data_IF_980845051648
#
_entry.id   IF_980845051648
#
_cell.length_a   1.000
_cell.length_b   1.000
_cell.length_c   1.000
_cell.angle_alpha   90.00
_cell.angle_beta   90.00
_cell.angle_gamma   90.00
#
_symmetry.space_group_name_H-M   'P 1'
#
loop_
_entity.id
_entity.type
_entity.pdbx_description
1 polymer ?
#
# COMPACT_ATOMS: atom_id res chain seq x y z
N UNK A 1 -2.75 19.69 12.97
CA UNK A 1 -1.45 19.15 13.14
C UNK A 1 -1.79 17.75 13.64
N UNK A 2 -1.83 18.23 14.54
CA UNK A 2 -2.10 16.72 15.29
C UNK A 2 -3.03 15.95 15.50
N UNK A 3 -4.28 16.42 15.41
CA UNK A 3 -5.36 15.42 14.67
C UNK A 3 -5.12 15.02 13.45
N UNK A 4 -4.86 15.86 12.27
CA UNK A 4 -4.78 14.96 11.02
C UNK A 4 -3.79 13.55 11.22
N UNK A 5 -2.49 13.93 11.88
CA UNK A 5 -1.84 12.81 12.06
C UNK A 5 -2.85 11.68 12.75
N UNK A 6 -3.83 12.10 13.52
CA UNK A 6 -4.01 11.15 14.79
C UNK A 6 -4.95 10.11 13.46
N UNK A 7 -5.85 11.18 12.95
CA UNK A 7 -6.58 10.68 11.86
C UNK A 7 -6.07 9.33 11.19
N UNK A 8 -4.91 10.10 10.35
CA UNK A 8 -3.89 9.09 9.81
C UNK A 8 -4.04 7.62 10.34
N UNK A 9 -3.10 7.80 11.41
CA UNK A 9 -3.03 6.76 12.44
C UNK A 9 -4.09 6.02 12.35
N UNK A 10 -5.04 6.15 12.77
CA UNK A 10 -6.53 5.60 13.26
C UNK A 10 -7.11 4.65 11.65
N UNK A 11 -7.02 5.25 10.54
CA UNK A 11 -7.47 5.02 9.51
C UNK A 11 -6.53 3.81 9.13
N UNK A 12 -5.15 3.88 9.42
CA UNK A 12 -4.35 2.86 8.82
C UNK A 12 -4.10 1.91 10.10
N UNK A 13 -4.52 1.79 11.19
CA UNK A 13 -4.94 0.73 12.07
C UNK A 13 -5.60 0.19 11.63
N UNK A 14 -7.08 0.67 11.32
CA UNK A 14 -8.25 0.03 10.43
C UNK A 14 -7.87 -0.73 9.36
N UNK A 15 -7.10 -0.38 8.48
CA UNK A 15 -6.86 -1.21 7.68
C UNK A 15 -5.75 -2.33 7.73
N UNK A 16 -4.95 -2.24 8.82
CA UNK A 16 -3.84 -3.17 9.55
C UNK A 16 -4.62 -3.63 9.88
N UNK A 17 -5.64 -3.93 10.59
CA UNK A 17 -5.97 -5.19 11.66
C UNK A 17 -6.86 -6.26 10.84
N UNK A 18 -7.28 -5.28 9.35
CA UNK A 18 -7.50 -5.93 8.53
C UNK A 18 -6.50 -7.29 7.45
N UNK A 19 -5.66 -6.94 7.81
CA UNK A 19 -4.57 -7.72 6.79
C UNK A 19 -3.83 -9.19 7.31
N UNK A 20 -3.83 -9.33 8.76
CA UNK A 20 -4.08 -10.25 9.06
C UNK A 20 -5.21 -11.55 9.55
N UNK A 21 -6.49 -10.95 9.31
CA UNK A 21 -7.45 -11.67 9.83
C UNK A 21 -8.41 -11.68 8.62
N UNK A 22 -7.98 -11.36 7.53
CA UNK A 22 -9.08 -11.66 6.32
C UNK A 22 -8.86 -12.71 5.82
N UNK A 23 -7.79 -13.54 5.88
CA UNK A 23 -7.55 -14.77 5.05
C UNK A 23 -8.97 -15.81 6.17
N UNK A 24 -8.22 -15.58 7.70
CA UNK A 24 -9.04 -16.20 8.18
C UNK A 24 -10.43 -15.93 8.32
N UNK A 25 -10.96 -14.68 8.33
CA UNK A 25 -12.39 -14.23 8.35
C UNK A 25 -13.04 -14.77 7.26
N UNK A 26 -12.93 -14.84 5.58
CA UNK A 26 -12.86 -15.74 4.70
C UNK A 26 -12.96 -17.14 4.88
N UNK A 27 -12.31 -17.71 5.14
CA UNK A 27 -12.34 -18.96 5.24
C UNK A 27 -13.46 -19.37 6.39
N UNK A 28 -13.88 -18.45 7.44
CA UNK A 28 -15.32 -18.71 8.29
C UNK A 28 -16.58 -18.96 7.37
N UNK A 29 -16.22 -18.38 6.54
CA UNK A 29 -17.12 -18.75 4.93
C UNK A 29 -16.93 -19.84 4.21
N UNK A 30 -16.40 -20.22 4.58
CA UNK A 30 -15.63 -21.51 3.79
C UNK A 30 -15.33 -21.07 1.84
N UNK A 31 -14.79 -20.28 2.25
CA UNK A 31 -14.42 -19.46 0.73
C UNK A 31 -12.58 -19.88 0.38
N UNK A 32 -12.94 -20.17 -0.80
CA UNK A 32 -11.75 -20.81 -1.40
C UNK A 32 -10.45 -20.02 -1.71
N UNK A 33 -9.31 -20.03 -1.82
CA UNK A 33 -8.01 -19.38 -1.76
C UNK A 33 -8.41 -17.74 -2.87
N UNK A 34 -8.94 -18.70 -3.77
CA UNK A 34 -9.16 -17.27 -4.96
C UNK A 34 -10.03 -16.06 -4.79
N UNK A 35 -11.31 -16.23 -3.38
CA UNK A 35 -11.97 -15.57 -2.80
C UNK A 35 -11.54 -14.79 -2.14
N UNK A 36 -10.84 -15.34 -1.05
CA UNK A 36 -9.52 -15.07 0.26
C UNK A 36 -8.88 -13.93 -0.77
N UNK A 37 -8.53 -13.76 -1.49
CA UNK A 37 -7.35 -12.54 -2.25
C UNK A 37 -8.27 -11.93 -3.17
N UNK A 38 -9.27 -11.90 -3.99
CA UNK A 38 -10.37 -10.84 -4.23
C UNK A 38 -10.85 -10.61 -3.04
N UNK A 39 -10.74 -10.40 -2.09
CA UNK A 39 -11.43 -9.39 -1.26
C UNK A 39 -9.80 -8.34 -1.19
N UNK A 40 -8.74 -8.73 -1.18
CA UNK A 40 -7.88 -7.46 -1.42
C UNK A 40 -7.76 -6.75 -2.65
N UNK A 41 -8.26 -7.25 -3.81
CA UNK A 41 -8.32 -6.90 -4.91
C UNK A 41 -9.62 -6.33 -5.37
N UNK A 42 -10.93 -6.48 -4.26
CA UNK A 42 -11.92 -5.79 -4.55
C UNK A 42 -11.25 -4.20 -3.93
N UNK A 43 -11.02 -4.26 -2.90
CA UNK A 43 -10.65 -3.01 -1.96
C UNK A 43 -9.66 -2.16 -3.31
N UNK A 44 -8.93 -2.87 -3.49
CA UNK A 44 -7.56 -2.24 -4.47
C UNK A 44 -8.51 -1.83 -5.70
N UNK A 45 -9.37 -1.95 -6.47
CA UNK A 45 -10.29 -1.68 -7.56
C UNK A 45 -10.91 -0.38 -7.23
N UNK A 46 -11.48 -0.69 -5.70
CA UNK A 46 -12.03 0.12 -5.61
C UNK A 46 -11.58 1.88 -5.05
N UNK A 47 -10.32 1.45 -4.82
CA UNK A 47 -9.39 2.51 -4.06
C UNK A 47 -8.53 2.95 -5.71
N UNK A 48 -8.36 2.07 -6.57
CA UNK A 48 -7.47 2.46 -7.93
C UNK A 48 -8.68 4.13 -8.52
N UNK A 49 -10.37 4.11 -8.50
CA UNK A 49 -10.91 4.64 -9.12
C UNK A 49 -11.30 5.97 -8.33
N UNK A 50 -10.95 5.23 -7.06
CA UNK A 50 -11.46 6.59 -5.58
C UNK A 50 -10.72 7.62 -5.99
N UNK A 51 -9.38 7.35 -5.42
CA UNK A 51 -8.22 8.61 -5.23
C UNK A 51 -8.57 9.53 -6.62
N UNK A 52 -8.23 9.15 -7.53
CA UNK A 52 -8.33 10.36 -8.74
C UNK A 52 -9.99 11.26 -8.52
N UNK A 53 -10.93 10.68 -7.93
CA UNK A 53 -12.45 11.30 -8.03
C UNK A 53 -12.55 12.04 -6.44
N UNK A 54 -11.67 11.60 -5.90
CA UNK A 54 -11.86 12.64 -4.10
C UNK A 54 -10.58 13.20 -4.43
N UNK A 55 -9.76 13.28 -4.98
CA UNK A 55 -8.94 14.56 -5.14
C UNK A 55 -9.37 15.56 -5.99
N UNK A 56 -10.10 15.38 -7.01
CA UNK A 56 -10.69 16.60 -7.71
C UNK A 56 -11.88 16.83 -7.12
N UNK A 57 -12.48 15.90 -5.96
CA UNK A 57 -13.83 16.68 -5.50
C UNK A 57 -12.99 17.55 -4.60
N UNK A 58 -12.38 17.01 -3.84
CA UNK A 58 -11.46 17.56 -2.91
C UNK A 58 -11.02 19.13 -2.98
N UNK A 59 -10.82 19.12 -4.40
CA UNK A 59 -10.57 20.47 -5.36
C UNK A 59 -11.59 21.55 -5.40
N UNK A 60 -13.03 20.89 -5.47
CA UNK A 60 -14.32 21.46 -5.64
C UNK A 60 -14.94 22.56 -4.56
N UNK A 61 -15.07 21.00 -4.00
CA UNK A 61 -15.88 21.57 -2.16
C UNK A 61 -15.65 21.18 -1.37
N UNK A 62 -14.36 21.26 -1.33
CA UNK A 62 -13.32 21.30 -0.51
C UNK A 62 -12.50 20.04 0.51
N UNK A 63 -11.55 20.02 1.42
CA UNK A 63 -11.04 19.44 1.94
C UNK A 63 -11.64 18.45 3.30
N UNK A 64 -12.17 19.13 3.85
CA UNK A 64 -13.05 18.89 5.13
C UNK A 64 -14.17 18.03 4.84
N UNK A 65 -14.74 18.25 3.98
CA UNK A 65 -16.28 17.22 3.66
C UNK A 65 -15.80 16.27 3.41
N UNK A 66 -14.94 15.84 2.20
CA UNK A 66 -14.23 14.64 1.78
C UNK A 66 -13.54 14.03 2.70
N UNK A 67 -12.63 14.58 3.53
CA UNK A 67 -11.92 13.85 4.59
C UNK A 67 -12.85 13.39 5.83
N UNK A 68 -14.09 13.61 6.29
CA UNK A 68 -14.94 13.53 6.80
C UNK A 68 -15.76 12.71 6.27
N UNK A 69 -16.01 12.71 4.97
CA UNK A 69 -17.21 11.65 4.35
C UNK A 69 -15.99 10.21 4.24
N UNK A 70 -15.25 10.15 3.66
CA UNK A 70 -14.55 9.25 3.29
C UNK A 70 -14.32 8.24 4.75
N UNK A 71 -13.96 8.53 5.63
CA UNK A 71 -13.47 8.09 6.85
C UNK A 71 -14.58 7.87 7.97
N UNK A 72 -15.39 8.39 7.62
CA UNK A 72 -17.07 7.93 7.98
C UNK A 72 -17.68 6.51 7.43
N UNK A 73 -17.37 6.78 5.87
CA UNK A 73 -17.58 5.39 5.36
C UNK A 73 -16.83 4.27 4.99
N UNK A 74 -15.49 4.82 5.72
CA UNK A 74 -14.52 3.65 6.18
C UNK A 74 -15.18 2.75 7.55
N UNK A 75 -15.15 3.80 8.39
CA UNK A 75 -15.67 3.04 9.32
C UNK A 75 -17.27 2.09 9.07
N UNK A 76 -17.94 2.74 8.79
CA UNK A 76 -19.37 2.41 8.40
C UNK A 76 -19.08 0.69 7.53
N UNK A 77 -17.97 0.89 6.72
CA UNK A 77 -17.34 -0.10 5.86
C UNK A 77 -17.06 -1.35 6.77
N UNK A 78 -16.04 -1.24 8.19
CA UNK A 78 -16.12 -2.17 8.57
C UNK A 78 -17.09 -2.58 9.49
N UNK A 79 -17.75 -1.80 10.15
CA UNK A 79 -19.13 -2.33 10.54
C UNK A 79 -19.54 -3.01 9.82
N UNK A 80 -19.87 -2.91 8.69
CA UNK A 80 -21.37 -3.77 7.53
C UNK A 80 -20.33 -4.89 7.17
N UNK A 81 -18.93 -5.16 7.52
CA UNK A 81 -18.21 -6.03 7.39
C UNK A 81 -18.31 -7.00 8.35
N UNK A 82 -18.36 -6.66 9.91
CA UNK A 82 -18.58 -7.32 10.72
C UNK A 82 -19.90 -8.55 10.71
N UNK A 83 -21.00 -8.08 10.20
CA UNK A 83 -21.89 -8.26 9.92
C UNK A 83 -22.41 -8.80 8.26
N UNK A 84 -21.60 -9.00 7.68
CA UNK A 84 -21.41 -9.51 5.90
C UNK A 84 -22.15 -10.86 6.31
N UNK A 85 -23.49 -11.60 5.57
CA UNK A 85 -23.88 -12.67 5.37
C UNK A 85 -23.23 -13.78 4.95
N UNK A 86 -22.60 -13.52 4.31
CA UNK A 86 -21.80 -13.96 3.15
C UNK A 86 -20.51 -13.71 2.21
N UNK A 87 -19.47 -14.41 1.51
CA UNK A 87 -18.57 -14.31 0.95
C UNK A 87 -18.67 -12.34 0.07
N UNK A 88 -20.27 -12.97 -1.11
CA UNK A 88 -20.11 -12.11 -1.43
C UNK A 88 -20.98 -10.24 -1.28
N UNK A 89 -21.39 -10.56 -0.30
CA UNK A 89 -21.66 -9.51 0.00
C UNK A 89 -20.34 -8.46 0.91
N UNK A 90 -19.06 -9.89 1.68
CA UNK A 90 -18.24 -9.08 2.02
C UNK A 90 -17.52 -8.89 0.87
N UNK A 91 -17.48 -8.88 -0.41
CA UNK A 91 -16.82 -8.88 -1.25
C UNK A 91 -17.16 -7.48 -1.66
N UNK A 92 -18.27 -7.38 -2.06
CA UNK A 92 -19.04 -6.14 -2.04
C UNK A 92 -18.62 -5.02 -1.12
N UNK A 93 -18.98 -5.17 0.33
CA UNK A 93 -18.45 -4.09 1.09
C UNK A 93 -16.86 -3.78 0.98
N UNK A 94 -15.80 -4.63 0.49
CA UNK A 94 -14.94 -4.42 0.43
C UNK A 94 -14.24 -3.63 -0.72
N UNK A 95 -15.18 -3.79 -2.13
CA UNK A 95 -14.99 -2.96 -3.03
C UNK A 95 -15.45 -1.56 -2.80
N UNK A 96 -17.16 -1.45 -1.90
CA UNK A 96 -17.58 -0.14 -1.17
C UNK A 96 -16.42 0.59 -0.50
N UNK A 97 -15.57 0.21 0.47
CA UNK A 97 -14.57 0.31 1.06
C UNK A 97 -13.63 0.85 -0.04
N UNK A 98 -12.96 0.45 -0.39
CA UNK A 98 -11.85 0.71 -1.44
C UNK A 98 -12.55 2.37 -2.01
N UNK A 99 -13.65 2.03 -2.57
CA UNK A 99 -14.15 4.04 -3.14
C UNK A 99 -14.52 4.43 -2.20
N UNK A 100 -14.45 4.25 -1.23
CA UNK A 100 -14.55 5.45 0.35
C UNK A 100 -13.17 5.84 0.58
N UNK A 101 -11.62 5.14 0.71
CA UNK A 101 -10.76 5.38 1.29
C UNK A 101 -9.85 6.12 0.60
N UNK A 102 -9.98 6.53 -0.70
CA UNK A 102 -8.75 7.22 -1.41
C UNK A 102 -8.88 8.52 -1.12
N UNK A 103 -8.49 9.00 0.30
CA UNK A 103 -8.64 10.04 0.93
C UNK A 103 -6.90 10.56 1.14
N UNK A 104 -5.68 9.64 1.01
CA UNK A 104 -4.36 9.72 1.27
C UNK A 104 -4.15 11.12 0.35
N UNK A 105 -4.78 11.17 -1.32
CA UNK A 105 -4.54 12.63 -1.80
C UNK A 105 -4.62 14.30 -1.12
N UNK A 106 -6.51 13.80 -0.49
CA UNK A 106 -6.82 14.67 -0.15
C UNK A 106 -5.72 15.22 1.25
N UNK A 107 -5.84 14.50 2.08
CA UNK A 107 -4.61 14.50 3.60
C UNK A 107 -3.59 15.04 3.00
N UNK A 108 -2.38 14.70 2.18
CA UNK A 108 -1.35 15.37 1.96
C UNK A 108 -1.41 16.56 1.13
N UNK A 109 -2.17 17.07 0.64
CA UNK A 109 -2.61 18.33 -0.87
C UNK A 109 -3.42 18.87 1.29
N UNK A 110 -4.41 18.86 1.82
CA UNK A 110 -4.54 19.22 3.30
C UNK A 110 -3.74 20.05 4.26
N UNK A 111 -2.43 18.95 4.31
CA UNK A 111 -1.09 19.31 5.09
C UNK A 111 -0.13 20.44 4.05
N UNK A 112 -0.14 20.24 2.67
CA UNK A 112 0.44 21.61 1.71
C UNK A 112 -0.33 23.03 1.95
N UNK A 113 -1.50 22.67 1.74
CA UNK A 113 -2.70 23.94 1.86
C UNK A 113 -2.04 24.82 3.23
N UNK A 114 -2.05 23.95 4.49
CA UNK A 114 -1.90 25.05 6.31
C UNK A 114 -0.64 25.00 5.99
N UNK A 115 0.79 24.35 4.91
CA UNK A 115 1.86 24.43 6.07
C UNK A 115 3.23 24.98 5.17
N UNK A 116 3.66 26.56 5.75
CA UNK A 116 4.53 27.03 4.84
C UNK A 116 5.49 26.59 3.81
N UNK A 117 6.23 26.38 2.61
CA UNK A 117 6.76 25.75 1.97
C UNK A 117 7.92 24.74 2.26
N UNK A 118 8.86 25.72 3.15
CA UNK A 118 9.84 25.21 4.36
C UNK A 118 9.71 24.07 4.95
N UNK A 119 8.27 24.31 5.58
CA UNK A 119 8.03 23.21 6.73
C UNK A 119 7.72 21.67 6.10
N UNK A 120 7.05 22.04 5.09
CA UNK A 120 5.86 20.75 4.09
C UNK A 120 6.92 19.42 4.62
N UNK A 121 8.00 19.49 3.92
CA UNK A 121 8.76 18.06 4.19
C UNK A 121 9.09 17.41 5.29
N UNK A 122 9.03 18.34 6.30
CA UNK A 122 8.74 17.41 7.91
C UNK A 122 7.71 17.29 8.20
N UNK A 123 6.67 17.83 7.91
CA UNK A 123 5.53 17.77 8.06
C UNK A 123 5.02 16.50 7.20
N UNK A 124 4.93 16.10 6.01
CA UNK A 124 4.99 14.93 5.12
C UNK A 124 5.67 13.92 6.14
N UNK A 125 6.94 13.89 6.23
CA UNK A 125 7.64 13.06 7.26
C UNK A 125 7.20 12.38 8.39
N UNK A 126 6.19 13.22 9.54
CA UNK A 126 5.52 12.56 10.52
C UNK A 126 4.32 12.09 10.10
N UNK A 127 3.48 12.59 8.86
CA UNK A 127 3.12 11.64 8.27
C UNK A 127 3.08 10.60 8.23
N UNK A 128 4.52 10.26 7.64
CA UNK A 128 5.18 8.72 7.25
C UNK A 128 5.11 8.22 8.72
N UNK A 129 5.47 8.52 9.49
CA UNK A 129 5.69 8.42 10.77
C UNK A 129 4.35 7.53 11.22
N UNK A 130 3.14 8.70 10.98
CA UNK A 130 2.00 8.12 11.90
C UNK A 130 1.51 6.67 10.60
N UNK A 131 1.63 6.65 9.75
CA UNK A 131 2.20 5.62 9.11
C UNK A 131 2.11 4.14 9.01
N UNK A 132 3.38 4.19 9.86
CA UNK A 132 4.21 3.16 10.13
C UNK A 132 3.69 2.73 11.59
N UNK A 133 3.74 3.59 12.46
CA UNK A 133 2.94 3.47 13.81
C UNK A 133 1.51 2.99 13.85
N UNK A 134 0.78 3.51 12.81
CA UNK A 134 -0.56 2.66 12.26
C UNK A 134 -0.50 0.89 11.55
N UNK A 135 0.47 0.93 10.75
CA UNK A 135 0.96 -0.69 10.25
C UNK A 135 1.41 -1.48 11.55
N UNK A 136 1.98 -0.83 12.28
CA UNK A 136 2.47 -1.85 13.42
C UNK A 136 0.97 -1.92 14.73
N UNK A 137 0.67 -0.94 14.79
CA UNK A 137 -0.67 -0.87 16.10
C UNK A 137 -2.15 -1.92 15.11
N UNK A 138 -2.23 -1.83 13.95
CA UNK A 138 -3.31 -2.70 13.51
C UNK A 138 -3.12 -4.33 12.80
N UNK A 139 -2.05 -4.80 12.76
CA UNK A 139 -2.08 -5.66 12.89
C UNK A 139 -2.27 -6.84 14.09
N UNK A 140 -1.19 -5.78 15.24
CA UNK A 140 -1.32 -6.50 17.04
C UNK A 140 -2.87 -6.29 17.27
N UNK A 141 -3.63 -5.22 16.98
CA UNK A 141 -4.74 -5.04 17.72
C UNK A 141 -6.21 -6.32 16.93
N UNK A 142 -5.69 -6.49 15.25
CA UNK A 142 -6.15 -7.82 14.45
C UNK A 142 -5.83 -8.94 15.38
N UNK A 143 -4.73 -9.34 15.41
CA UNK A 143 -4.45 -10.55 16.31
C UNK A 143 -4.91 -11.34 17.35
N UNK A 144 -4.83 -9.86 18.48
CA UNK A 144 -5.40 -9.69 20.00
C UNK A 144 -6.63 -10.11 19.51
N UNK A 145 -7.62 -9.54 19.34
CA UNK A 145 -9.12 -9.64 18.73
C UNK A 145 -9.91 -10.46 18.43
N UNK A 146 -8.86 -11.18 17.37
CA UNK A 146 -9.70 -12.43 16.38
C UNK A 146 -9.41 -13.61 17.29
N UNK A 147 -11.08 -14.03 17.54
CA UNK A 147 -11.03 -15.24 18.11
C UNK A 147 -11.61 -16.18 17.21
N UNK A 148 -10.62 -16.90 16.32
CA UNK A 148 -11.62 -17.68 14.93
C UNK A 148 -12.17 -19.02 15.84
N UNK A 149 -11.77 -19.70 17.22
CA UNK A 149 -12.93 -20.69 17.25
C UNK A 149 -14.48 -20.07 17.34
N UNK A 150 -14.86 -19.19 17.16
CA UNK A 150 -15.99 -18.71 17.53
C UNK A 150 -16.72 -18.30 15.89
N UNK A 151 -16.29 -18.99 15.31
CA UNK A 151 -16.16 -19.05 13.58
C UNK A 151 -16.25 -17.05 13.65
N UNK A 152 -17.80 -16.89 12.36
CA UNK A 152 -17.71 -15.29 11.97
C UNK A 152 -17.68 -14.48 13.07
N UNK A 153 -18.33 -14.96 14.85
CA UNK A 153 -18.61 -14.01 14.95
C UNK A 153 -17.24 -13.66 15.94
N UNK A 154 -16.09 -14.70 15.99
CA UNK A 154 -15.04 -13.95 16.61
C UNK A 154 -14.42 -13.08 15.71
N UNK A 155 -14.83 -12.70 14.40
CA UNK A 155 -14.35 -11.30 13.73
C UNK A 155 -14.62 -10.50 14.14
N UNK A 156 -15.97 -9.65 15.00
CA UNK A 156 -16.24 -9.36 14.87
C UNK A 156 -16.08 -8.00 16.10
N UNK A 157 -15.03 -8.00 16.98
CA UNK A 157 -14.33 -7.59 17.90
C UNK A 157 -13.43 -6.47 16.78
N UNK A 158 -12.64 -7.17 16.37
CA UNK A 158 -11.43 -6.23 15.46
C UNK A 158 -11.69 -5.53 14.93
N UNK A 159 -13.13 -6.06 13.76
CA UNK A 159 -13.83 -5.40 13.07
C UNK A 159 -15.00 -3.70 13.20
N UNK A 160 -15.57 -4.48 14.42
CA UNK A 160 -16.21 -3.06 15.60
C UNK A 160 -15.19 -2.15 16.00
N UNK A 161 -14.19 -2.81 16.57
CA UNK A 161 -13.01 -1.86 17.03
C UNK A 161 -12.40 -1.31 16.21
N UNK A 162 -11.72 -1.32 14.93
CA UNK A 162 -11.68 -0.44 13.46
C UNK A 162 -13.00 0.64 13.17
N UNK A 163 -14.01 0.01 13.00
CA UNK A 163 -14.95 1.01 12.73
C UNK A 163 -15.63 2.06 13.98
N UNK A 164 -15.32 2.02 14.74
CA UNK A 164 -15.40 2.67 15.89
C UNK A 164 -14.46 3.67 16.13
N UNK A 165 -13.17 3.38 15.77
CA UNK A 165 -12.19 3.99 15.90
C UNK A 165 -12.13 4.92 14.08
N UNK A 166 -12.92 5.01 13.56
CA UNK A 166 -12.73 5.01 12.08
C UNK A 166 -13.57 6.29 12.43
N UNK A 167 -14.99 5.90 12.75
CA UNK A 167 -15.93 7.02 13.63
C UNK A 167 -15.65 7.99 14.27
N UNK A 168 -14.79 7.74 14.95
CA UNK A 168 -14.50 8.64 16.28
C UNK A 168 -13.39 9.50 15.28
N UNK A 169 -12.46 9.31 14.25
CA UNK A 169 -11.44 9.71 13.92
C UNK A 169 -12.60 10.93 12.79
N UNK A 170 -13.73 10.37 12.18
CA UNK A 170 -14.40 10.99 11.44
C UNK A 170 -14.87 12.24 12.20
N UNK A 171 -15.05 11.93 13.93
CA UNK A 171 -15.91 12.89 14.31
C UNK A 171 -14.54 14.33 14.59
N UNK A 172 -13.12 13.70 15.14
CA UNK A 172 -12.07 14.55 15.80
C UNK A 172 -12.01 15.42 13.93
N UNK A 173 -12.20 14.76 12.86
CA UNK A 173 -12.11 15.86 11.71
C UNK A 173 -13.14 17.03 11.60
N UNK A 174 -14.92 16.68 12.32
CA UNK A 174 -15.59 17.47 12.19
C UNK A 174 -15.61 18.51 13.28
N UNK A 175 -14.83 17.98 14.57
CA UNK A 175 -15.00 19.23 15.22
C UNK A 175 -13.62 20.10 15.39
N UNK A 176 -12.48 18.96 15.26
CA UNK A 176 -11.22 20.16 15.22
C UNK A 176 -10.46 20.01 13.55
N UNK A 177 -10.98 19.55 12.42
CA UNK A 177 -10.23 19.86 10.83
C UNK A 177 -10.87 21.73 10.46
N UNK A 178 -10.25 22.25 10.13
CA UNK A 178 -10.91 23.72 9.69
C UNK A 178 -10.94 23.19 8.28
N UNK A 179 -11.72 23.97 7.23
CA UNK A 179 -11.29 24.03 6.11
C UNK A 179 -10.37 24.98 5.85
N UNK A 180 -9.35 23.90 4.74
CA UNK A 180 -8.11 24.74 4.09
C UNK A 180 -8.28 25.60 2.78
N UNK A 181 -9.37 25.14 1.99
CA UNK A 181 -9.03 25.47 0.84
C UNK A 181 -10.58 26.85 0.47
N UNK A 182 -10.36 27.57 -0.43
CA UNK A 182 -11.73 28.46 -0.99
C UNK A 182 -12.22 27.86 -1.67
N UNK A 183 -13.58 27.37 -1.77
CA UNK A 183 -14.60 27.10 -3.52
C UNK A 183 -14.10 27.85 -4.04
N UNK A 184 -14.00 26.84 -5.55
CA UNK A 184 -13.68 27.21 -6.63
C UNK A 184 -12.30 27.65 -7.66
N UNK A 185 -11.00 26.95 -6.80
CA UNK A 185 -10.02 26.65 -7.79
C UNK A 185 -10.20 25.75 -8.51
N UNK A 186 -9.88 26.03 -9.78
CA UNK A 186 -10.04 24.66 -10.23
C UNK A 186 -8.71 23.84 -10.23
N UNK A 187 -8.97 22.50 -10.33
CA UNK A 187 -8.07 21.35 -10.06
C UNK A 187 -7.05 21.61 -11.75
N UNK A 188 -6.25 21.23 -11.50
CA UNK A 188 -5.28 20.74 -12.87
C UNK A 188 -5.73 19.57 -13.03
N UNK A 189 -5.65 19.69 -14.75
CA UNK A 189 -5.93 18.66 -15.44
C UNK A 189 -5.60 17.36 -15.51
N UNK A 190 -6.41 16.68 -14.95
CA UNK A 190 -6.46 14.96 -14.02
C UNK A 190 -5.30 14.38 -15.42
N UNK A 191 -5.23 13.05 -14.66
CA UNK A 191 -4.40 12.18 -16.06
C UNK A 191 -4.86 12.19 -17.51
N UNK A 192 -4.03 12.62 -18.15
CA UNK A 192 -4.13 12.93 -19.62
C UNK A 192 -3.82 11.15 -20.26
N UNK A 193 -4.28 10.47 -20.82
CA UNK A 193 -3.43 9.95 -21.66
C UNK A 193 -2.03 10.20 -22.61
N UNK A 194 -2.14 11.21 -22.72
CA UNK A 194 -0.86 11.63 -23.09
C UNK A 194 0.37 11.66 -22.65
N UNK A 195 0.05 11.83 -21.03
CA UNK A 195 1.17 11.35 -20.31
C UNK A 195 1.36 10.01 -20.52
N UNK A 196 0.63 9.31 -20.44
CA UNK A 196 1.23 7.43 -20.92
C UNK A 196 1.78 7.37 -22.02
N UNK A 197 1.77 8.20 -23.09
CA UNK A 197 2.01 7.66 -24.23
C UNK A 197 3.59 8.58 -24.29
N UNK A 198 3.63 9.84 -23.16
CA UNK A 198 4.79 10.50 -23.11
C UNK A 198 5.94 9.46 -22.14
N UNK A 199 5.31 9.28 -20.98
CA UNK A 199 6.38 8.18 -20.39
C UNK A 199 6.81 6.84 -21.24
N UNK A 200 6.14 6.17 -21.72
CA UNK A 200 6.21 5.48 -22.80
C UNK A 200 7.54 5.81 -23.80
N UNK A 201 7.51 7.35 -24.40
CA UNK A 201 8.47 7.58 -25.65
C UNK A 201 9.81 8.17 -24.81
N UNK A 202 9.73 8.04 -23.17
CA UNK A 202 10.92 8.40 -22.40
C UNK A 202 11.65 7.39 -21.61
N UNK A 203 12.91 7.29 -22.14
CA UNK A 203 14.04 5.90 -21.73
C UNK A 203 13.79 5.37 -20.22
N UNK A 204 14.02 6.05 -19.69
CA UNK A 204 14.04 6.31 -17.62
C UNK A 204 12.56 5.99 -17.28
N UNK A 205 11.68 6.97 -17.40
CA UNK A 205 10.20 6.52 -17.05
C UNK A 205 9.10 5.67 -17.84
N UNK A 206 9.32 5.26 -18.87
CA UNK A 206 8.69 4.34 -19.24
C UNK A 206 8.90 2.66 -18.83
N UNK A 207 10.59 2.61 -18.09
CA UNK A 207 11.25 1.56 -17.79
C UNK A 207 10.97 1.57 -15.85
N UNK A 208 10.85 2.80 -15.24
CA UNK A 208 10.25 2.66 -13.86
C UNK A 208 9.55 2.10 -13.59
N UNK A 209 7.88 3.21 -14.62
CA UNK A 209 6.28 2.61 -14.45
C UNK A 209 6.38 0.92 -14.85
N UNK A 210 6.68 0.36 -15.39
CA UNK A 210 6.97 -1.06 -15.67
C UNK A 210 7.85 -1.65 -14.29
N UNK A 211 9.26 -1.18 -14.04
CA UNK A 211 9.38 -1.83 -12.66
C UNK A 211 8.22 -1.16 -11.48
N UNK A 212 7.70 -0.55 -11.22
CA UNK A 212 6.76 -0.03 -10.59
C UNK A 212 5.25 -0.77 -10.85
N UNK A 213 4.88 -1.39 -12.23
CA UNK A 213 3.92 -2.22 -12.23
C UNK A 213 4.26 -3.81 -11.84
N UNK A 214 5.58 -4.32 -12.45
CA UNK A 214 5.93 -5.70 -12.16
C UNK A 214 6.75 -6.08 -10.09
N UNK A 215 7.31 -4.97 -9.60
CA UNK A 215 7.19 -5.26 -8.38
C UNK A 215 5.84 -4.76 -7.53
N UNK A 216 5.00 -3.68 -8.01
CA UNK A 216 3.94 -3.89 -6.91
C UNK A 216 2.80 -5.09 -6.65
N UNK A 217 2.72 -5.69 -8.81
CA UNK A 217 1.68 -7.40 -8.58
C UNK A 217 2.33 -7.77 -8.31
N UNK A 218 3.29 -7.95 -8.30
CA UNK A 218 4.21 -9.48 -7.73
C UNK A 218 4.34 -9.37 -5.76
N UNK A 219 4.57 -8.49 -5.64
CA UNK A 219 4.34 -7.62 -3.89
C UNK A 219 2.94 -8.08 -3.52
N UNK A 220 2.16 -7.49 -3.99
CA UNK A 220 0.46 -7.54 -3.95
C UNK A 220 0.14 -9.26 -3.95
N UNK A 221 0.65 -9.74 -4.97
CA UNK A 221 -0.02 -11.64 -5.27
C UNK A 221 0.91 -11.63 -4.17
N UNK A 222 2.40 -11.82 -3.35
CA UNK A 222 2.77 -12.15 -2.28
C UNK A 222 2.21 -12.04 -1.16
N UNK A 223 1.79 -10.99 -0.41
CA UNK A 223 1.33 -10.50 0.49
C UNK A 223 -0.35 -10.62 0.25
N UNK A 224 -0.98 -10.53 -0.45
CA UNK A 224 -2.16 -11.14 0.03
C UNK A 224 -2.70 -13.14 0.11
N UNK A 225 -1.42 -13.88 -0.46
CA UNK A 225 -1.21 -15.18 -0.21
C UNK A 225 -0.89 -15.60 1.06
N UNK A 226 0.42 -14.53 1.55
CA UNK A 226 1.12 -15.04 2.43
C UNK A 226 0.33 -15.75 3.83
N UNK A 227 -0.55 -15.08 4.32
CA UNK A 227 -1.70 -15.73 5.09
C UNK A 227 -1.97 -17.05 4.77
N UNK A 228 -2.37 -17.19 4.01
CA UNK A 228 -3.02 -18.59 3.21
C UNK A 228 -1.87 -19.86 3.43
N UNK A 229 -0.65 -18.97 2.89
CA UNK A 229 0.74 -19.88 2.81
C UNK A 229 1.10 -20.51 4.13
N UNK A 230 1.21 -19.54 5.05
CA UNK A 230 1.81 -19.64 6.43
C UNK A 230 0.36 -20.48 7.38
N UNK A 231 -0.73 -20.18 7.07
CA UNK A 231 -1.31 -21.49 7.51
C UNK A 231 -1.48 -22.82 6.94
N UNK A 232 -1.12 -22.88 5.99
CA UNK A 232 -1.42 -24.14 5.51
C UNK A 232 0.27 -24.55 5.63
N UNK A 233 1.22 -24.07 5.94
CA UNK A 233 2.91 -24.78 5.62
C UNK A 233 2.44 -24.70 7.36
N UNK A 234 2.66 -24.04 8.20
CA UNK A 234 2.79 -23.87 9.75
C UNK A 234 1.94 -24.14 10.46
N UNK A 235 0.16 -23.87 9.74
CA UNK A 235 -1.02 -24.05 11.02
C UNK A 235 -1.23 -22.56 12.10
N UNK A 236 -0.43 -21.45 11.00
CA UNK A 236 -0.55 -20.44 12.06
C UNK A 236 -1.89 -19.80 11.69
N UNK A 237 -2.27 -19.29 13.18
CA UNK A 237 -3.35 -18.69 13.19
C UNK A 237 -3.33 -16.98 12.75
N UNK A 238 -4.46 -16.38 13.13
CA UNK A 238 -4.19 -14.41 13.08
C UNK A 238 -3.75 -14.16 14.05
N UNK A 239 -3.11 -14.75 15.35
CA UNK A 239 -2.32 -13.78 16.25
C UNK A 239 -0.79 -14.35 15.76
N UNK A 240 -0.25 -15.46 15.19
CA UNK A 240 1.12 -15.43 14.43
C UNK A 240 1.18 -14.98 13.43
N UNK A 241 -0.13 -14.55 12.60
CA UNK A 241 0.43 -13.83 11.19
C UNK A 241 0.17 -12.34 12.11
N UNK A 242 -0.31 -12.08 13.23
CA UNK A 242 -0.07 -10.54 13.43
C UNK A 242 0.87 -10.06 14.21
N UNK A 243 1.20 -10.99 14.62
CA UNK A 243 2.94 -10.98 15.02
C UNK A 243 3.84 -10.88 13.75
N UNK A 244 3.95 -11.75 12.89
CA UNK A 244 5.06 -11.70 11.87
C UNK A 244 4.55 -10.33 10.86
N UNK A 245 3.54 -9.94 10.98
CA UNK A 245 2.87 -8.24 10.25
C UNK A 245 3.27 -7.05 11.01
N UNK A 246 3.20 -7.39 12.38
CA UNK A 246 4.35 -6.37 13.35
C UNK A 246 5.26 -6.02 13.09
N UNK A 247 6.20 -6.94 13.34
CA UNK A 247 7.68 -7.24 13.27
C UNK A 247 8.07 -6.91 11.63
N UNK A 248 7.37 -7.09 10.68
CA UNK A 248 7.79 -6.34 9.17
C UNK A 248 7.25 -4.98 9.29
N UNK A 249 6.12 -4.22 9.87
CA UNK A 249 6.40 -3.15 10.34
C UNK A 249 6.99 -2.47 10.95
N UNK A 250 7.57 -3.13 12.16
CA UNK A 250 8.95 -2.52 12.64
C UNK A 250 10.01 -2.25 11.57
N UNK A 251 10.36 -3.28 11.26
CA UNK A 251 11.28 -3.87 10.28
C UNK A 251 11.23 -2.87 8.95
N UNK A 252 10.31 -2.06 8.31
CA UNK A 252 10.27 -1.41 7.25
C UNK A 252 10.22 0.28 8.22
N UNK A 253 9.77 0.84 9.39
CA UNK A 253 10.01 1.67 10.11
C UNK A 253 11.29 2.27 10.16
N UNK A 254 12.26 0.64 10.62
CA UNK A 254 13.75 1.03 11.08
C UNK A 254 14.36 1.08 10.23
N UNK A 255 14.20 0.31 9.06
CA UNK A 255 15.05 0.90 7.51
C UNK A 255 14.26 1.92 6.96
N UNK A 256 13.24 2.58 6.76
CA UNK A 256 13.34 3.84 6.50
C UNK A 256 13.63 4.85 7.00
N UNK A 257 13.48 5.10 8.41
CA UNK A 257 14.31 5.97 9.27
C UNK A 257 16.01 6.04 8.97
N UNK A 258 16.61 5.32 9.36
CA UNK A 258 17.68 5.01 9.97
C UNK A 258 18.80 4.82 8.82
N UNK A 259 18.39 3.66 7.75
CA UNK A 259 18.96 2.48 6.66
C UNK A 259 18.73 3.60 5.31
N UNK A 260 17.62 3.72 4.43
CA UNK A 260 17.46 3.84 3.33
C UNK A 260 18.07 5.25 3.23
N UNK A 261 17.54 6.29 3.62
CA UNK A 261 18.09 7.61 3.55
C UNK A 261 19.93 7.74 3.18
N UNK A 262 20.59 7.10 4.26
CA UNK A 262 21.54 6.71 4.63
C UNK A 262 22.21 6.40 3.25
N UNK A 263 21.81 5.00 2.93
CA UNK A 263 22.29 3.91 1.47
C UNK A 263 22.63 4.66 0.15
N UNK A 264 20.98 5.31 0.03
CA UNK A 264 20.70 6.22 -0.89
C UNK A 264 21.71 7.38 -1.43
N UNK A 265 22.31 8.25 -0.06
CA UNK A 265 23.26 8.97 -0.62
C UNK A 265 24.46 8.53 -0.35
N UNK A 266 24.98 7.55 -0.60
CA UNK A 266 26.41 6.71 -0.77
C UNK A 266 26.45 6.11 -1.45
N UNK A 267 25.36 5.26 -2.10
CA UNK A 267 25.19 4.52 -3.44
C UNK A 267 24.52 4.82 -4.47
N UNK A 268 23.75 5.79 -4.10
CA UNK A 268 22.38 6.24 -5.64
C UNK A 268 21.21 5.57 -5.47
N UNK A 269 20.51 5.99 -6.43
CA UNK A 269 18.83 5.46 -5.50
C UNK A 269 18.81 4.23 -6.99
N UNK A 270 19.94 4.02 -7.94
CA UNK A 270 19.16 3.12 -9.11
C UNK A 270 19.82 1.45 -8.32
N UNK A 271 21.35 1.98 -7.15
CA UNK A 271 21.71 1.00 -7.09
C UNK A 271 20.83 0.42 -6.07
N UNK A 272 20.04 1.50 -4.76
CA UNK A 272 19.93 1.10 -3.70
C UNK A 272 17.93 0.75 -4.55
N UNK A 273 17.22 0.92 -5.53
CA UNK A 273 16.19 0.19 -5.94
C UNK A 273 16.42 -1.25 -6.51
N UNK A 274 17.56 -1.03 -7.46
CA UNK A 274 18.27 -2.80 -7.79
C UNK A 274 18.38 -3.64 -6.61
N UNK A 275 19.34 -3.25 -5.42
CA UNK A 275 19.60 -3.77 -4.33
C UNK A 275 18.24 -4.27 -3.52
N UNK A 276 17.24 -3.84 -3.85
CA UNK A 276 16.19 -4.02 -2.75
C UNK A 276 15.13 -4.55 -3.58
N UNK A 277 15.15 -4.65 -4.64
CA UNK A 277 14.26 -5.78 -5.60
C UNK A 277 15.01 -7.00 -5.50
N UNK A 278 16.84 -7.00 -5.46
CA UNK A 278 17.13 -8.64 -5.96
C UNK A 278 17.08 -9.11 -4.14
N UNK A 279 16.50 -8.09 -3.45
CA UNK A 279 16.63 -8.86 -2.20
C UNK A 279 14.68 -9.89 -1.65
N UNK A 280 14.19 -8.74 -2.33
CA UNK A 280 12.51 -8.79 -2.26
C UNK A 280 12.72 -10.52 -3.74
N UNK A 281 13.08 -10.58 -4.55
CA UNK A 281 12.93 -11.76 -5.71
C UNK A 281 13.92 -12.66 -4.88
N UNK A 282 15.25 -12.78 -4.08
CA UNK A 282 15.77 -13.89 -3.50
C UNK A 282 15.08 -14.31 -2.66
N UNK A 283 14.38 -13.22 -1.52
CA UNK A 283 13.73 -14.07 -0.22
C UNK A 283 12.64 -14.55 -0.39
N UNK A 284 11.28 -13.94 -1.65
CA UNK A 284 10.36 -14.82 -1.97
C UNK A 284 10.79 -16.38 -2.70
N UNK A 285 12.10 -15.96 -3.29
CA UNK A 285 12.23 -17.32 -3.68
C UNK A 285 12.77 -18.37 -2.46
N UNK A 286 13.37 -17.57 -2.01
CA UNK A 286 13.81 -18.78 -0.69
C UNK A 286 12.47 -19.16 0.19
N UNK A 287 11.28 -18.60 0.13
CA UNK A 287 10.39 -18.65 1.08
C UNK A 287 9.67 -19.84 1.16
N UNK A 288 9.73 -20.41 -0.08
CA UNK A 288 8.64 -21.90 0.14
C UNK A 288 9.57 -23.14 0.18
N UNK A 289 11.24 -22.69 0.34
CA UNK A 289 12.36 -24.21 0.31
C UNK A 289 12.35 -24.83 1.43
N UNK A 290 11.62 -24.53 2.44
CA UNK A 290 11.16 -25.15 3.99
C UNK A 290 12.15 -24.03 4.90
N UNK A 291 12.34 -24.91 6.33
CA UNK A 291 12.62 -24.38 7.74
C UNK A 291 11.25 -23.80 7.88
N UNK A 292 11.90 -23.48 10.14
CA UNK A 292 11.03 -23.22 10.54
C UNK A 292 9.99 -22.33 10.58
N UNK A 293 9.18 -21.67 11.69
CA UNK A 293 8.40 -20.63 11.98
C UNK A 293 9.50 -19.24 11.91
N UNK A 294 10.79 -19.10 12.22
CA UNK A 294 11.54 -17.86 12.91
C UNK A 294 12.23 -17.88 10.96
N UNK A 295 12.71 -18.26 10.47
CA UNK A 295 13.24 -18.60 8.90
C UNK A 295 12.32 -17.95 8.19
N UNK A 296 10.87 -17.95 8.26
CA UNK A 296 9.82 -17.59 7.20
C UNK A 296 9.65 -15.99 7.92
N UNK A 297 9.32 -15.83 9.42
CA UNK A 297 9.56 -14.53 9.85
C UNK A 297 10.82 -13.39 9.06
N UNK A 298 12.16 -13.98 9.28
CA UNK A 298 13.01 -13.73 9.34
C UNK A 298 13.41 -13.19 7.48
N UNK A 299 12.83 -13.96 6.49
CA UNK A 299 12.78 -13.73 5.18
C UNK A 299 11.65 -13.11 4.52
N UNK A 300 10.25 -12.90 5.33
CA UNK A 300 9.73 -11.58 5.23
C UNK A 300 10.03 -10.31 5.52
N UNK A 301 10.74 -10.07 6.66
CA UNK A 301 11.10 -9.04 6.95
C UNK A 301 12.35 -8.41 6.25
N UNK A 302 12.93 -9.53 5.82
CA UNK A 302 14.22 -9.14 4.69
C UNK A 302 13.05 -9.08 3.69
N UNK A 303 12.05 -9.19 2.76
CA UNK A 303 11.63 -9.20 1.92
C UNK A 303 11.35 -7.31 2.00
N UNK A 304 10.41 -6.59 3.29
CA UNK A 304 9.81 -6.10 3.69
C UNK A 304 11.31 -4.79 3.66
N UNK A 305 12.48 -5.42 4.05
CA UNK A 305 13.82 -4.37 3.82
C UNK A 305 13.78 -4.39 2.52
N UNK A 306 14.05 -4.97 2.11
CA UNK A 306 14.28 -4.43 0.44
C UNK A 306 12.88 -3.89 -0.30
N UNK A 307 11.94 -4.14 0.29
CA UNK A 307 10.84 -2.91 -0.41
C UNK A 307 11.37 -1.31 0.33
N UNK A 308 11.78 -1.38 1.76
CA UNK A 308 11.93 0.11 2.01
C UNK A 308 12.91 0.27 1.28
N UNK A 309 13.96 0.16 0.80
CA UNK A 309 15.03 0.31 -0.27
C UNK A 309 14.68 1.26 -1.62
N UNK A 310 13.65 0.44 -2.34
CA UNK A 310 13.11 -0.02 -3.37
C UNK A 310 12.17 1.15 -3.71
N UNK A 311 10.83 1.74 -3.15
CA UNK A 311 10.01 1.95 -3.07
C UNK A 311 10.58 3.87 -2.99
N UNK A 312 11.22 4.09 -2.44
CA UNK A 312 11.08 5.83 -2.37
C UNK A 312 11.90 6.45 -3.61
N UNK A 313 13.35 5.22 -4.00
CA UNK A 313 14.04 5.10 -5.29
C UNK A 313 13.77 5.11 -6.41
N UNK A 314 12.38 4.49 -6.32
CA UNK A 314 11.69 5.12 -7.93
C UNK A 314 11.33 6.00 -7.92
N UNK A 315 10.18 6.46 -6.68
CA UNK A 315 9.73 7.69 -7.15
C UNK A 315 11.42 8.90 -7.20
N UNK A 316 12.11 8.91 -6.23
CA UNK A 316 13.00 10.06 -6.70
C UNK A 316 13.49 9.77 -8.30
N UNK A 317 13.62 8.61 -8.87
CA UNK A 317 14.74 8.15 -9.84
C UNK A 317 13.29 8.79 -11.50
N UNK A 318 12.07 9.18 -11.02
CA UNK A 318 10.59 9.60 -11.82
C UNK A 318 11.37 10.92 -11.25
N UNK A 319 11.26 11.40 -10.01
CA UNK A 319 11.01 12.88 -9.83
C UNK A 319 12.17 13.75 -10.40
N UNK A 320 13.73 12.74 -10.44
CA UNK A 320 15.04 13.42 -11.26
C UNK A 320 15.01 13.55 -12.48
N UNK A 321 14.03 12.72 -13.38
CA UNK A 321 14.28 12.98 -14.81
C UNK A 321 12.89 13.89 -15.75
N UNK A 322 12.22 13.78 -14.49
CA UNK A 322 11.03 14.91 -15.11
C UNK A 322 11.42 16.34 -14.59
N UNK A 323 10.62 16.93 -15.58
CA UNK A 323 10.70 18.65 -15.47
C UNK A 323 9.84 19.20 -14.36
N UNK A 324 10.28 19.99 -13.64
CA UNK A 324 9.46 20.54 -12.39
C UNK A 324 8.03 20.63 -12.54
N UNK A 325 7.61 21.38 -13.80
CA UNK A 325 6.44 21.60 -14.49
C UNK A 325 5.47 19.81 -14.48
N UNK A 326 5.62 19.12 -14.50
CA UNK A 326 5.45 17.76 -14.67
C UNK A 326 5.48 16.64 -13.67
N UNK A 327 6.48 17.11 -12.56
CA UNK A 327 6.82 16.16 -11.78
C UNK A 327 5.69 15.43 -10.91
N UNK A 328 4.73 16.48 -10.26
CA UNK A 328 3.28 15.87 -9.81
C UNK A 328 2.63 14.88 -10.82
N UNK A 329 2.40 14.99 -12.04
CA UNK A 329 1.69 14.03 -12.75
C UNK A 329 2.69 12.94 -13.00
N UNK A 330 3.34 12.60 -13.01
CA UNK A 330 4.43 11.73 -13.56
C UNK A 330 4.54 10.82 -12.37
N UNK A 331 4.63 11.51 -10.87
CA UNK A 331 4.58 10.46 -9.83
C UNK A 331 2.82 10.27 -9.48
N UNK A 332 1.93 11.22 -9.50
CA UNK A 332 0.44 10.57 -9.87
C UNK A 332 0.33 9.96 -11.11
N UNK A 333 1.30 9.38 -12.14
CA UNK A 333 0.45 8.47 -13.31
C UNK A 333 1.27 6.92 -12.64
N UNK A 334 2.80 7.29 -11.91
CA UNK A 334 3.25 5.45 -11.16
C UNK A 334 2.34 5.44 -9.96
N UNK A 335 1.87 6.17 -9.16
CA UNK A 335 0.99 6.22 -7.96
C UNK A 335 -0.15 5.20 -8.55
N UNK A 336 -0.91 6.08 -9.67
CA UNK A 336 -2.05 4.91 -10.21
C UNK A 336 -1.51 3.42 -11.08
N UNK A 337 -0.46 3.70 -11.51
CA UNK A 337 0.23 2.35 -11.88
C UNK A 337 0.15 1.30 -10.60
N UNK A 338 0.76 1.53 -9.93
CA UNK A 338 0.80 0.99 -8.28
C UNK A 338 -0.57 0.29 -7.56
N UNK A 339 -1.78 1.28 -8.18
CA UNK A 339 -2.57 1.33 -7.77
C UNK A 339 -3.54 -0.13 -8.71
N UNK A 340 -3.35 0.40 -10.00
CA UNK A 340 -3.80 -0.64 -10.96
C UNK A 340 -3.12 -2.35 -10.40
N UNK A 341 -1.79 -2.30 -10.23
CA UNK A 341 -0.89 -3.51 -9.90
C UNK A 341 -1.35 -4.20 -8.41
N UNK A 342 -1.58 -3.34 -7.41
CA UNK A 342 -2.31 -3.64 -6.36
C UNK A 342 -3.40 -4.50 -6.79
N UNK A 343 -4.24 -3.98 -7.38
CA UNK A 343 -5.33 -4.86 -8.23
C UNK A 343 -5.17 -6.08 -8.75
N UNK A 344 -4.19 -5.95 -9.62
CA UNK A 344 -4.01 -7.22 -10.54
C UNK A 344 -3.63 -8.26 -9.64
N UNK A 345 -2.53 -7.82 -8.75
CA UNK A 345 -1.67 -8.71 -7.98
C UNK A 345 -2.32 -9.99 -6.97
N UNK A 346 -3.31 -9.71 -6.53
CA UNK A 346 -3.85 -10.28 -6.08
C UNK A 346 -4.92 -11.44 -6.24
N UNK A 347 -4.84 -11.13 -7.79
CA UNK A 347 -6.42 -11.70 -8.37
C UNK A 347 -5.24 -12.94 -8.86
N UNK A 348 -4.12 -12.48 -9.63
CA UNK A 348 -2.69 -13.02 -9.98
C UNK A 348 -2.93 -14.43 -8.96
N UNK A 349 -2.27 -13.98 -7.54
CA UNK A 349 -1.77 -15.00 -6.25
C UNK A 349 -2.57 -15.53 -6.05
N UNK A 350 -3.85 -15.17 -5.96
CA UNK A 350 -5.22 -16.35 -5.63
C UNK A 350 -5.37 -18.04 -6.80
N UNK A 351 -5.71 -17.24 -8.09
CA UNK A 351 -5.31 -18.25 -9.29
C UNK A 351 -3.93 -19.13 -8.88
N UNK A 352 -3.17 -18.10 -8.62
CA UNK A 352 -1.87 -19.51 -8.94
C UNK A 352 -1.56 -20.19 -7.64
N UNK A 353 -2.50 -19.43 -6.45
CA UNK A 353 -2.63 -20.85 -5.03
C UNK A 353 -3.57 -21.68 -5.31
N UNK A 354 -4.56 -21.31 -5.79
CA UNK A 354 -5.44 -22.50 -5.85
C UNK A 354 -5.47 -23.75 -7.26
N UNK A 355 -4.93 -23.20 -8.03
CA UNK A 355 -4.75 -24.29 -9.51
C UNK A 355 -3.30 -25.14 -9.06
N UNK A 356 -2.00 -24.39 -9.23
CA UNK A 356 -0.82 -24.70 -8.87
C UNK A 356 -0.50 -24.78 -7.80
N UNK A 357 -0.70 -24.16 -6.56
CA UNK A 357 -0.64 -24.97 -5.50
C UNK A 357 0.16 -23.42 -4.26
N UNK A 358 0.23 -23.95 -3.02
CA UNK A 358 0.84 -22.52 -2.55
C UNK A 358 1.83 -21.87 -1.96
N UNK A 359 2.72 -23.07 -3.17
CA UNK A 359 3.80 -22.05 -3.13
C UNK A 359 4.33 -21.26 -4.23
N UNK A 360 3.21 -21.27 -5.05
CA UNK A 360 3.55 -20.73 -6.58
C UNK A 360 3.11 -19.49 -6.86
N UNK A 361 2.49 -18.43 -6.24
CA UNK A 361 2.31 -17.38 -6.20
C UNK A 361 3.28 -16.39 -5.91
N UNK A 362 4.66 -17.30 -4.45
CA UNK A 362 5.59 -17.05 -4.05
C UNK A 362 6.88 -16.43 -5.03
N UNK A 363 7.30 -18.00 -5.93
CA UNK A 363 7.73 -18.11 -6.46
C UNK A 363 7.43 -17.70 -7.71
N UNK A 364 6.36 -17.41 -8.31
CA UNK A 364 6.12 -16.81 -9.84
C UNK A 364 5.77 -14.63 -9.17
N UNK A 365 5.50 -14.32 -7.99
CA UNK A 365 6.35 -13.16 -7.48
C UNK A 365 7.86 -12.88 -7.93
N UNK A 366 8.74 -14.07 -7.27
CA UNK A 366 10.06 -13.39 -7.47
C UNK A 366 10.70 -13.77 -8.46
N UNK A 367 10.09 -14.36 -9.75
CA UNK A 367 10.55 -14.56 -10.77
C UNK A 367 10.09 -12.77 -11.72
N UNK A 368 8.52 -12.60 -11.13
CA UNK A 368 8.34 -11.16 -11.86
C UNK A 368 9.00 -10.03 -11.55
N UNK A 369 9.70 -10.09 -10.19
CA UNK A 369 10.64 -8.98 -9.52
C UNK A 369 12.07 -8.81 -10.95
N UNK A 370 12.27 -10.35 -10.45
CA UNK A 370 13.94 -10.38 -11.37
C UNK A 370 14.06 -9.44 -12.62
N UNK A 371 13.21 -9.45 -13.71
CA UNK A 371 12.98 -8.51 -14.76
C UNK A 371 13.20 -7.10 -14.59
N UNK A 372 12.67 -6.57 -13.38
CA UNK A 372 12.82 -5.53 -12.74
C UNK A 372 13.79 -4.84 -12.18
N UNK A 373 14.72 -5.84 -11.98
CA UNK A 373 16.34 -5.63 -11.55
C UNK A 373 16.98 -5.08 -13.10
N UNK A 374 17.08 -5.83 -13.45
CA UNK A 374 17.66 -5.40 -15.13
C UNK A 374 17.08 -4.20 -15.55
N UNK A 375 16.00 -3.76 -15.72
CA UNK A 375 15.18 -2.39 -15.86
C UNK A 375 15.50 -1.31 -15.52
N UNK A 376 16.03 -1.56 -14.11
CA UNK A 376 16.05 -0.33 -12.61
C UNK A 376 18.01 0.12 -13.56
N UNK A 377 18.73 -0.74 -13.32
CA UNK A 377 19.90 -0.73 -13.98
C UNK A 377 20.32 0.25 -15.49
N UNK A 378 19.13 -0.22 -16.59
CA UNK A 378 19.20 0.42 -17.41
C UNK A 378 18.56 1.54 -17.84
N UNK A 379 17.60 1.59 -16.43
CA UNK A 379 17.14 3.32 -16.27
C UNK A 379 18.31 4.13 -15.88
N UNK A 380 19.17 3.61 -15.07
CA UNK A 380 20.54 5.14 -14.65
C UNK A 380 21.13 4.54 -15.51
N UNK A 381 21.59 4.05 -16.69
CA UNK A 381 22.40 4.26 -17.63
C UNK A 381 21.46 5.31 -18.63
N UNK A 382 20.60 4.95 -18.72
CA UNK A 382 19.67 6.30 -19.66
C UNK A 382 19.72 7.30 -18.88
N UNK A 383 19.52 7.25 -17.71
CA UNK A 383 19.50 8.78 -16.76
C UNK A 383 21.36 9.40 -16.90
N UNK A 384 21.86 9.14 -16.66
CA UNK A 384 23.20 8.98 -17.30
C UNK A 384 23.74 9.44 -18.37
N UNK A 385 23.41 8.97 -19.12
CA UNK A 385 23.98 9.37 -20.67
C UNK A 385 23.12 10.78 -20.98
N UNK A 386 21.88 10.76 -20.13
CA UNK A 386 20.96 12.34 -20.30
C UNK A 386 21.62 13.51 -19.90
N UNK A 387 21.54 13.27 -18.87
CA UNK A 387 23.09 14.65 -18.02
C UNK A 387 24.04 14.87 -18.94
N UNK A 388 24.55 13.62 -19.17
CA UNK A 388 26.08 13.84 -19.59
C UNK A 388 25.74 14.65 -21.18
N UNK A 389 24.41 14.47 -22.44
CA UNK A 389 24.54 15.24 -23.09
C UNK A 389 24.25 16.76 -22.56
N UNK A 390 23.33 17.29 -21.23
CA UNK A 390 22.96 18.47 -20.71
C UNK A 390 24.40 19.09 -20.30
N UNK A 391 25.47 18.45 -19.90
CA UNK A 391 26.62 19.13 -20.01
C UNK A 391 27.57 19.45 -21.24
N UNK A 392 27.30 18.71 -22.00
CA UNK A 392 27.71 19.32 -23.54
C UNK A 392 27.42 20.11 -24.04
#
# INVERSE_FOLDING_TARGET
>A
MLVLLLVVFVNLVGFGVLMPILPFYAEAFHAPAWQVTWMFAAFSIGNFFAEPIWGRLSDRIGRRPILLGTIFCSGLGFVALAFAPNIWVALLIRLASGLTTGNLSTIQSYIADITPPRLRSGRIGLLGAAFALGFVAGPAMGGLLAHPQYGLAGFRAPLLVAGALSILAAAGVAVFVRESRERGQTAGDGLRLSLVAEAQRHPVLGRALVVTLLYTAAFAAAESTFGLWAQNRFGWGPRQLSWAFASVAVTAALAQAFVTGRLTRRYGEAMMLAAGLAIISVTLALQPLGGGMNRAIVLLALTVFGQALALPNISALISRTTSPDRQGAMLGLNMSVGAASRAIGPVIGGALFSVVGPDAPLYAAAVAVAPAILLSWQAEEAARRLRQKEAS
#
